data_IF_480955209164
#
_entry.id   IF_480955209164
#
_cell.length_a   1.000
_cell.length_b   1.000
_cell.length_c   1.000
_cell.angle_alpha   90.00
_cell.angle_beta   90.00
_cell.angle_gamma   90.00
#
_symmetry.space_group_name_H-M   'P 1'
#
loop_
_entity.id
_entity.type
_entity.pdbx_description
1 polymer ?
#
# COMPACT_ATOMS: atom_id res chain seq x y z
N UNK A 1 6.55 6.97 7.09
CA UNK A 1 7.71 6.74 7.44
C UNK A 1 8.35 6.11 5.87
N UNK A 2 9.65 6.47 5.44
CA UNK A 2 9.91 6.67 4.20
C UNK A 2 10.88 5.07 4.00
N UNK A 3 10.72 4.55 2.97
CA UNK A 3 11.82 3.47 3.34
C UNK A 3 12.61 3.29 2.36
N UNK A 4 14.07 3.15 2.20
CA UNK A 4 15.17 3.49 0.97
C UNK A 4 15.60 2.56 0.50
N UNK A 5 15.70 1.23 0.67
CA UNK A 5 16.17 -0.11 0.38
C UNK A 5 14.96 -1.01 -0.42
N UNK A 6 15.53 -2.19 -0.96
CA UNK A 6 14.78 -2.85 -1.73
C UNK A 6 14.00 -3.62 -0.84
N UNK A 7 12.58 -3.32 -1.14
CA UNK A 7 11.53 -4.49 -0.62
C UNK A 7 11.85 -5.89 -0.67
N UNK A 8 11.86 -6.18 0.75
CA UNK A 8 11.73 -7.92 0.79
C UNK A 8 11.00 -8.49 1.71
N UNK A 9 10.55 -9.49 1.63
CA UNK A 9 9.16 -10.40 1.97
C UNK A 9 9.55 -10.48 3.56
N UNK A 10 10.40 -10.46 4.47
CA UNK A 10 10.73 -10.65 6.17
C UNK A 10 10.50 -9.01 6.43
N UNK A 11 10.85 -7.92 5.61
CA UNK A 11 10.44 -6.50 5.92
C UNK A 11 8.88 -6.51 5.68
N UNK A 12 8.68 -6.67 4.66
CA UNK A 12 7.00 -6.28 4.38
C UNK A 12 5.98 -7.02 5.25
N UNK A 13 5.98 -8.56 5.37
CA UNK A 13 5.84 -9.34 6.62
C UNK A 13 5.72 -8.43 8.24
N UNK A 14 6.81 -7.88 8.84
CA UNK A 14 6.83 -7.62 9.68
C UNK A 14 5.94 -6.05 9.86
N UNK A 15 6.65 -5.47 8.27
CA UNK A 15 5.17 -4.07 8.30
C UNK A 15 3.82 -4.44 8.57
N UNK A 16 3.69 -5.50 8.19
CA UNK A 16 2.06 -6.18 7.39
C UNK A 16 1.77 -6.44 8.81
N UNK A 17 2.37 -6.79 9.74
CA UNK A 17 2.12 -7.52 11.06
C UNK A 17 1.54 -6.41 12.42
N UNK A 18 2.95 -5.30 12.19
CA UNK A 18 3.05 -4.24 13.17
C UNK A 18 2.58 -3.38 12.66
N UNK A 19 2.48 -2.51 11.56
CA UNK A 19 1.23 -1.60 10.97
C UNK A 19 -0.06 -1.75 10.49
N UNK A 20 0.14 -2.45 9.54
CA UNK A 20 -1.11 -2.30 8.45
C UNK A 20 -1.99 -3.18 9.39
N UNK A 21 -2.37 -4.12 10.03
CA UNK A 21 -3.04 -4.99 10.54
C UNK A 21 -3.45 -4.18 12.00
N UNK A 22 -2.97 -3.85 12.57
CA UNK A 22 -3.44 -3.36 13.70
C UNK A 22 -4.40 -1.98 13.23
N UNK A 23 -3.93 -1.15 12.03
CA UNK A 23 -4.58 0.21 11.42
C UNK A 23 -5.77 -0.64 11.13
N UNK A 24 -6.10 -1.25 11.42
CA UNK A 24 -7.66 -2.10 10.89
C UNK A 24 -8.36 -2.26 11.97
N UNK A 25 -9.77 -1.17 12.22
CA UNK A 25 -10.47 -0.94 13.21
C UNK A 25 -11.56 -2.33 12.99
N UNK A 26 -11.81 -2.84 11.91
CA UNK A 26 -12.92 -3.65 11.43
C UNK A 26 -12.15 -4.81 10.13
N UNK A 27 -12.93 -6.03 10.97
CA UNK A 27 -12.36 -7.42 9.79
C UNK A 27 -12.54 -6.69 8.65
N UNK A 28 -11.37 -7.17 7.62
CA UNK A 28 -11.57 -6.65 6.38
C UNK A 28 -10.61 -7.81 5.77
N UNK A 29 -11.58 -7.84 4.21
CA UNK A 29 -10.46 -8.34 2.70
C UNK A 29 -9.66 -7.52 2.13
N UNK A 30 -8.21 -7.77 2.43
CA UNK A 30 -6.89 -6.95 2.25
C UNK A 30 -6.39 -7.53 0.48
N UNK A 31 -7.20 -7.08 -0.46
CA UNK A 31 -6.51 -7.35 -1.70
C UNK A 31 -4.67 -6.95 -1.89
N UNK A 32 -4.53 -7.82 -2.57
CA UNK A 32 -3.03 -7.53 -2.51
C UNK A 32 -2.80 -8.15 -4.19
N UNK A 33 -1.74 -7.43 -4.90
CA UNK A 33 -1.00 -7.85 -6.11
C UNK A 33 0.09 -9.00 -5.70
N UNK A 34 0.31 -9.57 -7.16
CA UNK A 34 1.39 -10.80 -6.93
C UNK A 34 2.99 -10.35 -6.80
N UNK A 35 2.92 -9.81 -6.18
CA UNK A 35 4.35 -9.16 -5.54
C UNK A 35 5.61 -10.18 -5.47
N UNK A 36 6.39 -10.69 -5.82
CA UNK A 36 7.43 -11.63 -5.50
C UNK A 36 7.71 -12.02 -4.03
N UNK A 37 8.05 -10.66 -3.65
CA UNK A 37 7.93 -10.71 -1.93
C UNK A 37 6.81 -10.99 -1.28
N UNK A 38 5.40 -11.05 -1.58
CA UNK A 38 4.46 -10.79 -1.61
C UNK A 38 4.15 -13.04 -0.71
N UNK A 39 4.96 -13.37 -0.09
CA UNK A 39 4.28 -14.38 0.19
C UNK A 39 2.87 -14.80 1.47
N UNK A 40 2.22 -15.04 0.19
CA UNK A 40 1.11 -15.08 0.36
C UNK A 40 0.41 -16.14 1.66
N UNK A 41 1.07 -17.33 1.43
CA UNK A 41 1.18 -18.06 2.66
C UNK A 41 1.15 -17.68 4.31
N UNK A 42 2.23 -16.91 4.34
CA UNK A 42 2.39 -16.40 5.58
C UNK A 42 1.58 -15.16 5.83
N UNK A 43 1.51 -14.10 4.86
CA UNK A 43 0.17 -13.05 4.96
C UNK A 43 -0.96 -13.63 5.05
N UNK A 44 -1.76 -14.99 4.56
CA UNK A 44 -2.87 -15.03 5.54
C UNK A 44 -2.92 -15.81 6.64
N UNK A 45 -1.57 -16.32 7.00
CA UNK A 45 -1.52 -16.84 8.42
C UNK A 45 -1.71 -15.58 9.26
N UNK A 46 -1.12 -14.48 9.12
CA UNK A 46 -1.00 -13.22 9.90
C UNK A 46 -2.52 -12.39 9.71
N UNK A 47 -2.93 -12.69 8.59
CA UNK A 47 -3.95 -11.82 8.41
C UNK A 47 -5.02 -12.47 9.63
N UNK A 48 -5.04 -13.93 9.32
CA UNK A 48 -6.52 -15.05 9.97
C UNK A 48 -5.76 -14.82 11.48
N UNK A 49 -4.89 -14.47 12.30
CA UNK A 49 -4.60 -14.09 13.50
C UNK A 49 -5.51 -13.05 13.99
N UNK A 50 -5.56 -11.83 12.89
CA UNK A 50 -5.67 -10.82 13.39
C UNK A 50 -7.33 -10.71 12.83
N UNK A 51 -8.09 -11.59 12.33
CA UNK A 51 -9.47 -11.93 11.52
C UNK A 51 -9.60 -11.18 10.47
N UNK A 52 -8.61 -11.21 9.91
CA UNK A 52 -8.70 -10.65 8.42
C UNK A 52 -8.50 -11.93 7.45
N UNK A 53 -9.27 -11.38 6.20
CA UNK A 53 -8.38 -12.36 4.87
C UNK A 53 -7.63 -11.23 3.64
N UNK A 54 -6.43 -12.27 3.32
CA UNK A 54 -5.81 -11.64 2.10
C UNK A 54 -6.53 -12.38 0.59
N UNK A 55 -6.63 -11.74 -0.10
CA UNK A 55 -6.93 -11.87 -1.50
C UNK A 55 -6.19 -11.66 -2.21
N UNK A 56 -5.34 -12.43 -3.19
CA UNK A 56 -3.83 -12.33 -4.46
C UNK A 56 -5.21 -11.94 -5.45
N UNK A 57 -4.81 -10.57 -6.41
CA UNK A 57 -5.37 -10.22 -7.35
C UNK A 57 -5.06 -11.78 -8.69
N UNK A 58 -5.45 -11.71 -9.56
CA UNK A 58 -4.85 -12.46 -10.95
C UNK A 58 -3.82 -11.36 -11.24
N UNK A 59 -2.58 -12.54 -11.65
CA UNK A 59 -1.59 -12.06 -12.31
C UNK A 59 -2.01 -11.07 -13.47
N UNK A 60 -1.13 -10.03 -13.67
CA UNK A 60 -0.92 -9.05 -14.70
C UNK A 60 -2.27 -8.54 -14.74
N UNK A 61 -3.00 -8.29 -13.71
CA UNK A 61 -4.78 -7.35 -13.84
C UNK A 61 -4.70 -6.40 -13.04
N UNK A 62 -3.18 -5.13 -13.46
CA UNK A 62 -3.58 -3.71 -12.48
C UNK A 62 -4.66 -3.27 -12.69
N UNK A 63 -5.60 -3.61 -13.67
CA UNK A 63 -7.02 -2.62 -14.25
C UNK A 63 -8.09 -3.14 -12.77
N UNK A 64 -7.45 -3.97 -11.80
CA UNK A 64 -8.21 -4.37 -10.93
C UNK A 64 -7.46 -3.84 -9.53
N UNK A 65 -7.09 -3.29 -9.94
CA UNK A 65 -5.89 -2.52 -8.47
C UNK A 65 -6.48 -1.13 -8.23
N UNK A 66 -7.67 -0.55 -7.72
CA UNK A 66 -8.03 0.56 -7.38
C UNK A 66 -6.88 1.51 -7.27
N UNK A 67 -6.08 0.81 -6.10
CA UNK A 67 -4.88 2.05 -6.04
C UNK A 67 -4.02 2.38 -7.34
N UNK A 68 -3.68 1.69 -8.47
CA UNK A 68 -3.48 1.91 -9.83
C UNK A 68 -4.08 3.52 -10.09
N UNK A 69 -5.18 3.67 -9.82
CA UNK A 69 -6.10 4.73 -10.22
C UNK A 69 -5.47 6.07 -9.54
N UNK A 70 -5.51 5.61 -8.04
CA UNK A 70 -5.76 7.04 -7.05
C UNK A 70 -4.40 7.45 -7.12
N UNK A 71 -3.24 6.28 -7.41
CA UNK A 71 -1.33 7.01 -7.85
C UNK A 71 -1.47 7.60 -9.12
N UNK A 72 -2.08 7.05 -10.35
CA UNK A 72 -2.60 7.80 -11.17
C UNK A 72 -3.11 9.36 -10.99
N UNK A 73 -3.84 9.39 -10.28
CA UNK A 73 -4.77 11.20 -9.95
C UNK A 73 -4.12 11.59 -8.91
N UNK A 74 -3.17 11.11 -7.84
CA UNK A 74 -1.67 11.68 -7.21
C UNK A 74 -0.46 12.28 -8.10
N UNK A 75 0.09 11.06 -8.83
CA UNK A 75 0.88 11.58 -9.98
C UNK A 75 0.52 13.13 -10.58
N UNK A 76 -0.74 12.89 -11.18
CA UNK A 76 -1.27 14.19 -11.97
C UNK A 76 -1.26 15.57 -11.20
N UNK A 77 -1.48 15.31 -9.41
CA UNK A 77 -1.98 16.63 -8.98
C UNK A 77 -0.60 17.07 -8.93
N UNK A 78 0.49 16.37 -8.56
CA UNK A 78 1.84 16.44 -8.25
C UNK A 78 2.56 17.33 -8.90
N UNK A 79 2.56 16.84 -10.37
CA UNK A 79 3.33 17.33 -11.69
C UNK A 79 3.01 19.06 -11.81
N UNK A 80 1.16 19.46 -11.61
CA UNK A 80 1.15 20.41 -11.25
C UNK A 80 2.04 21.40 -10.29
N UNK A 81 1.97 20.60 -9.42
CA UNK A 81 2.51 21.74 -7.68
C UNK A 81 3.62 21.38 -7.38
N UNK A 82 4.49 20.79 -8.04
CA UNK A 82 5.60 20.36 -7.06
C UNK A 82 7.15 21.72 -7.48
N UNK A 83 6.71 22.37 -8.63
CA UNK A 83 7.37 23.76 -8.55
C UNK A 83 7.41 24.38 -7.56
N UNK A 84 5.99 24.66 -6.94
CA UNK A 84 5.69 25.95 -5.98
C UNK A 84 5.84 24.95 -4.45
N UNK A 85 6.60 23.84 -4.71
CA UNK A 85 7.17 23.63 -3.26
C UNK A 85 8.38 23.35 -3.21
N UNK A 86 9.71 23.51 -1.99
CA UNK A 86 10.96 23.72 -1.79
C UNK A 86 11.02 22.09 -1.46
N UNK A 87 10.02 21.01 -0.49
CA UNK A 87 10.00 20.34 0.45
C UNK A 87 8.90 19.08 -0.27
N UNK A 88 9.34 18.01 -1.01
CA UNK A 88 8.49 17.13 -1.59
C UNK A 88 7.25 16.80 -0.79
N UNK A 89 7.65 16.71 0.53
CA UNK A 89 6.30 16.12 1.77
C UNK A 89 5.39 17.19 1.71
N UNK A 90 5.33 18.43 1.69
CA UNK A 90 4.66 19.71 2.04
C UNK A 90 3.53 19.12 0.80
N UNK A 91 4.15 19.49 -0.74
CA UNK A 91 3.55 18.89 -2.05
C UNK A 91 2.84 17.48 -1.95
N UNK A 92 3.02 16.99 -1.36
CA UNK A 92 2.87 15.35 -1.10
C UNK A 92 1.23 15.64 -0.22
N UNK A 93 1.00 16.38 0.98
CA UNK A 93 0.14 16.92 2.14
C UNK A 93 -0.83 17.84 1.62
N UNK A 94 -0.25 18.61 0.39
CA UNK A 94 -1.25 19.55 0.44
C UNK A 94 -2.34 18.71 -0.91
N UNK A 95 -2.24 17.39 -1.28
CA UNK A 95 -3.24 16.41 -2.00
C UNK A 95 -4.42 16.27 -0.81
N UNK A 96 -5.06 17.07 -1.10
CA UNK A 96 -6.93 16.61 -0.48
C UNK A 96 -7.31 15.33 -0.76
N UNK A 97 -6.65 14.77 -1.71
CA UNK A 97 -7.36 13.30 -1.88
C UNK A 97 -7.13 11.81 -0.65
N UNK A 98 -6.29 12.37 0.24
CA UNK A 98 -5.74 11.21 1.35
C UNK A 98 -6.41 11.58 2.59
N UNK A 99 -7.56 12.68 2.90
CA UNK A 99 -8.30 13.26 4.02
C UNK A 99 -9.66 12.46 3.64
#
# INVERSE_FOLDING_TARGET
>A
MTYENTMTSAFFEKWFEEHLLPSLSVKSVIIMDNARFHRMKVLKALAEKFGHVVLPLSPYSPELNLIEKQWGNLKKYLRKVLSNFDVFWDALLSCSGFN
#
